data_IF_200651991924
#
_entry.id   IF_200651991924
#
_cell.length_a   1.000
_cell.length_b   1.000
_cell.length_c   1.000
_cell.angle_alpha   90.00
_cell.angle_beta   90.00
_cell.angle_gamma   90.00
#
_symmetry.space_group_name_H-M   'P 1'
#
loop_
_entity.id
_entity.type
_entity.pdbx_description
1 polymer ?
#
# COMPACT_ATOMS: atom_id res chain seq x y z
N UNK A 1 -7.32 5.85 -24.39
CA UNK A 1 -7.85 4.10 -23.61
C UNK A 1 -6.50 3.78 -22.90
N UNK A 2 -6.69 3.63 -21.87
CA UNK A 2 -7.07 3.58 -20.56
C UNK A 2 -6.50 4.51 -19.72
N UNK A 3 -7.71 4.96 -18.62
CA UNK A 3 -7.34 5.64 -17.73
C UNK A 3 -7.09 4.84 -16.30
N UNK A 4 -6.49 4.55 -15.42
CA UNK A 4 -6.80 4.23 -14.08
C UNK A 4 -5.95 4.95 -13.12
N UNK A 5 -5.34 6.23 -12.63
CA UNK A 5 -6.46 7.06 -11.26
C UNK A 5 -5.40 5.79 -9.91
N UNK A 6 -4.67 6.34 -9.68
CA UNK A 6 -4.16 7.32 -7.98
C UNK A 6 -3.50 8.95 -8.27
N UNK A 7 -4.37 9.71 -8.31
CA UNK A 7 -3.85 11.02 -8.33
C UNK A 7 -3.44 11.17 -6.51
N UNK A 8 -2.14 11.04 -6.87
CA UNK A 8 -2.06 12.10 -5.37
C UNK A 8 -0.72 13.32 -6.03
N UNK A 9 -1.65 14.03 -6.93
CA UNK A 9 -0.87 15.30 -7.58
C UNK A 9 -0.35 16.03 -6.17
N UNK A 10 0.70 15.90 -6.43
CA UNK A 10 2.22 16.38 -6.52
C UNK A 10 3.47 16.26 -6.34
N UNK A 11 4.48 15.37 -6.88
CA UNK A 11 5.81 15.78 -6.82
C UNK A 11 6.31 15.87 -8.52
N UNK A 12 6.11 16.72 -9.01
CA UNK A 12 6.90 16.79 -10.06
C UNK A 12 8.30 17.07 -9.79
N UNK A 13 9.13 15.83 -9.51
CA UNK A 13 10.39 16.41 -9.57
C UNK A 13 11.34 14.60 -10.31
N UNK A 14 11.92 15.79 -11.53
CA UNK A 14 12.59 14.82 -11.83
C UNK A 14 13.66 14.59 -10.77
N UNK A 15 13.87 14.56 -9.53
CA UNK A 15 14.61 14.18 -8.46
C UNK A 15 14.59 12.50 -8.05
N UNK A 16 16.03 12.34 -8.40
CA UNK A 16 16.34 10.62 -8.29
C UNK A 16 16.78 10.89 -6.89
N UNK A 17 15.88 11.17 -5.97
CA UNK A 17 16.25 10.94 -4.52
C UNK A 17 15.56 9.52 -3.79
N UNK A 18 16.45 8.81 -4.34
CA UNK A 18 16.35 7.42 -3.67
C UNK A 18 15.94 7.56 -2.04
N UNK A 19 15.38 7.48 -1.44
CA UNK A 19 15.00 8.34 -0.16
C UNK A 19 16.26 6.75 0.65
N UNK A 20 16.92 7.16 1.43
CA UNK A 20 17.91 5.62 1.57
C UNK A 20 17.36 4.84 2.91
N UNK A 21 16.11 5.18 3.21
CA UNK A 21 14.85 4.41 3.89
C UNK A 21 14.17 3.48 2.85
N UNK A 22 13.75 3.77 1.78
CA UNK A 22 13.10 2.91 1.22
C UNK A 22 12.62 1.57 0.94
N UNK A 23 11.99 1.11 1.57
CA UNK A 23 11.87 -0.63 1.64
C UNK A 23 10.27 -0.81 1.13
N UNK A 24 11.18 -1.62 0.12
CA UNK A 24 10.08 -3.04 -0.52
C UNK A 24 9.11 -3.50 0.65
N UNK A 25 8.04 -3.48 0.03
CA UNK A 25 7.24 -4.08 1.00
C UNK A 25 5.85 -4.39 0.41
N UNK A 26 4.57 -4.73 1.12
CA UNK A 26 3.45 -5.20 1.00
C UNK A 26 1.99 -4.11 1.73
N UNK A 27 1.17 -3.98 1.23
CA UNK A 27 -0.02 -3.52 2.35
C UNK A 27 -1.20 -4.00 1.90
N UNK A 28 -2.02 -4.56 2.81
CA UNK A 28 -3.04 -5.25 3.01
C UNK A 28 -4.23 -4.26 3.46
N UNK A 29 -5.62 -4.11 2.85
CA UNK A 29 -6.47 -3.36 3.38
C UNK A 29 -7.71 -4.37 3.53
N UNK A 30 -7.57 -5.54 3.40
CA UNK A 30 -8.69 -6.84 3.45
C UNK A 30 -8.94 -7.07 2.06
N UNK A 31 -9.22 -5.90 1.54
CA UNK A 31 -10.16 -5.77 0.05
C UNK A 31 -9.20 -5.89 -0.91
N UNK A 32 -8.37 -4.90 -0.60
CA UNK A 32 -7.12 -5.09 -1.62
C UNK A 32 -5.57 -4.90 -1.03
N UNK A 33 -4.83 -5.87 -2.01
CA UNK A 33 -3.42 -5.78 -1.40
C UNK A 33 -2.31 -5.12 -2.08
N UNK A 34 -1.75 -4.41 -2.06
CA UNK A 34 -0.78 -3.43 -3.00
C UNK A 34 0.99 -4.15 -2.58
N UNK A 35 1.61 -4.59 -3.74
CA UNK A 35 3.13 -4.31 -3.49
C UNK A 35 3.82 -3.07 -3.58
N UNK A 36 4.95 -3.12 -3.38
CA UNK A 36 6.15 -1.41 -3.87
C UNK A 36 7.20 -2.16 -3.44
N UNK A 37 8.12 -2.08 -4.61
CA UNK A 37 9.26 -1.96 -4.66
C UNK A 37 10.40 -0.70 -4.67
N UNK A 38 11.36 -0.64 -3.72
CA UNK A 38 12.50 0.12 -4.13
C UNK A 38 13.39 -0.32 -4.52
N UNK A 39 13.56 0.75 -5.41
CA UNK A 39 15.59 0.50 -6.30
C UNK A 39 16.18 1.95 -6.19
N UNK A 40 17.26 1.80 -6.49
CA UNK A 40 18.02 2.94 -6.91
C UNK A 40 18.92 3.06 -8.18
N UNK A 41 18.57 2.46 -9.15
CA UNK A 41 19.09 2.40 -10.55
C UNK A 41 18.46 3.13 -11.34
N UNK A 42 18.59 3.71 -12.34
CA UNK A 42 17.75 4.25 -13.23
C UNK A 42 16.89 3.54 -14.22
N UNK A 43 15.86 4.42 -13.98
CA UNK A 43 14.67 3.38 -14.87
C UNK A 43 14.04 2.10 -14.14
N UNK A 44 14.21 2.02 -12.67
CA UNK A 44 14.34 0.63 -12.36
C UNK A 44 12.82 0.42 -11.97
N UNK A 45 11.56 1.53 -12.06
CA UNK A 45 10.32 1.24 -12.09
C UNK A 45 9.56 0.89 -13.54
N UNK A 46 10.72 0.28 -14.30
CA UNK A 46 9.94 -0.20 -15.54
C UNK A 46 9.14 -1.37 -15.45
N UNK A 47 9.28 -2.08 -14.68
CA UNK A 47 8.45 -3.21 -14.12
C UNK A 47 7.43 -3.09 -12.96
N UNK A 48 6.58 -4.09 -12.93
CA UNK A 48 5.79 -3.54 -12.05
C UNK A 48 6.47 -4.35 -10.48
N UNK A 49 5.95 -3.43 -9.32
CA UNK A 49 6.69 -4.15 -8.08
C UNK A 49 6.15 -5.54 -8.39
N UNK A 50 7.26 -6.54 -8.22
CA UNK A 50 6.54 -8.43 -7.76
C UNK A 50 5.54 -8.39 -6.67
N UNK A 51 4.44 -8.99 -6.93
CA UNK A 51 3.87 -9.47 -6.27
C UNK A 51 4.10 -10.29 -4.91
N UNK A 52 3.55 -9.63 -3.81
CA UNK A 52 4.38 -10.12 -2.29
C UNK A 52 3.44 -11.31 -2.56
N UNK A 53 3.16 -12.52 -2.79
CA UNK A 53 3.16 -13.29 -2.65
C UNK A 53 3.16 -14.84 -1.55
N UNK A 54 4.02 -14.16 -0.79
CA UNK A 54 4.22 -14.34 0.86
C UNK A 54 2.57 -14.22 1.95
N UNK A 55 1.66 -15.16 1.26
CA UNK A 55 0.56 -15.34 2.09
C UNK A 55 0.87 -15.80 3.26
N UNK A 56 1.82 -16.38 3.67
CA UNK A 56 2.53 -17.13 4.77
C UNK A 56 1.85 -16.13 6.21
N UNK A 57 0.59 -16.21 6.62
CA UNK A 57 0.67 -15.59 7.86
C UNK A 57 1.63 -15.76 8.36
N UNK A 58 1.60 -14.13 9.56
CA UNK A 58 3.09 -13.74 10.36
C UNK A 58 1.29 -13.94 11.62
N UNK A 59 2.32 -12.68 12.98
CA UNK A 59 1.57 -13.14 14.31
C UNK A 59 0.75 -11.82 14.58
N UNK A 60 1.03 -10.77 13.60
CA UNK A 60 0.06 -9.76 13.55
C UNK A 60 -1.28 -9.94 12.86
N UNK A 61 -2.28 -9.12 13.83
CA UNK A 61 -3.43 -9.02 12.90
C UNK A 61 -3.61 -7.26 13.63
N UNK A 62 -4.29 -6.81 12.28
CA UNK A 62 -4.80 -5.26 12.06
C UNK A 62 -6.50 -5.43 12.19
N UNK A 63 -6.70 -4.11 12.30
CA UNK A 63 -8.37 -3.92 11.56
C UNK A 63 -8.14 -3.37 10.01
N UNK A 64 -9.31 -3.89 9.16
CA UNK A 64 -9.46 -3.20 7.69
C UNK A 64 -10.97 -2.94 8.12
N UNK A 65 -11.36 -1.86 6.88
CA UNK A 65 -12.31 -1.25 6.99
C UNK A 65 -13.37 -2.04 5.89
N UNK A 66 -14.70 -2.38 5.60
CA UNK A 66 -15.29 -2.65 4.47
C UNK A 66 -16.65 -1.93 4.56
N UNK A 67 -17.36 -2.16 3.24
CA UNK A 67 -18.81 -0.83 2.85
C UNK A 67 -19.58 -1.17 4.56
N UNK A 68 -19.57 -1.67 5.17
CA UNK A 68 -20.43 -1.68 6.99
C UNK A 68 -19.88 -1.53 8.07
N UNK A 69 -18.22 -1.61 7.85
CA UNK A 69 -17.35 -1.71 9.30
C UNK A 69 -15.97 -1.32 9.19
N UNK A 70 -15.68 -1.01 10.46
CA UNK A 70 -13.75 -0.71 10.26
C UNK A 70 -13.17 -1.34 11.59
N UNK A 71 -14.04 -2.40 11.71
CA UNK A 71 -13.39 -3.46 13.14
C UNK A 71 -12.94 -4.95 12.62
N UNK A 72 -13.23 -4.87 11.37
CA UNK A 72 -12.91 -6.68 10.86
C UNK A 72 -11.83 -6.99 11.65
N UNK A 73 -11.46 -7.93 11.71
CA UNK A 73 -10.31 -8.03 11.88
C UNK A 73 -9.44 -9.26 10.90
N UNK A 74 -8.18 -8.59 9.76
CA UNK A 74 -7.28 -8.50 8.97
C UNK A 74 -5.98 -9.50 9.73
N UNK A 75 -5.51 -10.68 9.44
CA UNK A 75 -4.21 -11.29 9.21
C UNK A 75 -3.47 -10.89 8.33
N UNK A 76 -2.15 -10.65 8.85
CA UNK A 76 -1.25 -10.28 8.30
C UNK A 76 -0.31 -10.95 7.34
N UNK A 77 0.19 -10.68 6.77
CA UNK A 77 1.56 -11.79 5.81
C UNK A 77 2.89 -11.35 5.53
N UNK A 78 3.91 -12.44 5.89
CA UNK A 78 4.87 -11.81 5.23
C UNK A 78 5.62 -10.56 6.18
N UNK A 79 5.91 -9.58 5.35
CA UNK A 79 6.69 -8.61 6.00
C UNK A 79 6.04 -7.88 6.27
N UNK A 80 4.43 -7.99 6.69
CA UNK A 80 3.63 -6.87 6.62
C UNK A 80 3.57 -6.67 8.81
N UNK A 81 4.44 -6.35 9.02
CA UNK A 81 4.99 -6.05 10.36
C UNK A 81 3.93 -4.66 11.45
N UNK A 82 3.12 -4.18 10.82
CA UNK A 82 2.67 -3.34 11.67
C UNK A 82 0.98 -2.50 11.21
N UNK A 83 0.18 -2.29 12.11
CA UNK A 83 -1.12 -1.93 11.49
C UNK A 83 -0.86 -0.06 10.54
N UNK A 84 -1.63 -0.02 9.86
CA UNK A 84 -2.05 1.19 9.08
C UNK A 84 -3.38 1.79 9.32
N UNK A 85 -3.35 2.55 9.46
CA UNK A 85 -4.80 3.74 9.45
C UNK A 85 -4.69 5.17 8.30
N UNK A 86 -5.00 5.06 7.67
CA UNK A 86 -5.15 6.40 6.89
C UNK A 86 -6.41 7.17 6.73
N UNK A 87 -6.65 8.32 6.54
CA UNK A 87 -7.72 9.08 5.88
C UNK A 87 -7.70 9.72 4.74
N UNK A 88 -8.75 9.57 3.88
CA UNK A 88 -8.38 10.37 3.07
C UNK A 88 -9.60 10.81 2.01
N UNK A 89 -9.90 11.84 1.16
CA UNK A 89 -11.25 11.93 0.33
C UNK A 89 -11.35 11.92 -1.28
N UNK A 90 -11.94 10.42 -1.31
CA UNK A 90 -12.45 10.11 -2.63
C UNK A 90 -13.77 10.30 -3.18
N UNK A 91 -14.05 11.20 -4.23
CA UNK A 91 -15.15 11.80 -4.50
C UNK A 91 -15.84 12.64 -3.97
N UNK A 92 -15.17 13.75 -3.75
CA UNK A 92 -15.78 14.27 -2.19
C UNK A 92 -16.46 13.48 -0.73
N UNK A 93 -16.14 12.58 -0.66
CA UNK A 93 -16.52 11.68 0.79
C UNK A 93 -15.14 11.08 1.13
N UNK A 94 -15.72 11.54 3.13
CA UNK A 94 -14.29 11.23 3.47
C UNK A 94 -14.27 9.56 3.78
N UNK A 95 -13.31 9.20 3.43
CA UNK A 95 -12.68 7.55 3.44
C UNK A 95 -11.79 7.70 4.79
N UNK A 96 -11.77 6.32 5.31
CA UNK A 96 -10.75 5.77 6.39
C UNK A 96 -10.73 4.46 5.80
N UNK A 97 -9.57 4.00 5.37
CA UNK A 97 -8.63 2.94 5.61
C UNK A 97 -8.03 2.11 6.51
N UNK A 98 -8.07 1.17 7.04
CA UNK A 98 -6.84 0.28 7.79
C UNK A 98 -6.57 -0.62 7.18
N UNK A 99 -5.14 -1.43 7.53
CA UNK A 99 -4.43 -2.55 7.28
C UNK A 99 -3.53 -3.16 7.74
N UNK A 100 -3.25 -4.23 7.36
CA UNK A 100 -1.50 -4.52 7.35
C UNK A 100 -0.55 -3.94 6.31
N UNK A 101 0.47 -3.26 7.12
CA UNK A 101 2.34 -2.96 6.22
C UNK A 101 3.41 -3.54 7.17
#
# INVERSE_FOLDING_TARGET
MSQWIFQVHEFYNNDTSCYTDCVSGSMNFGIVKMSFACCNTDQCNVQDAPEDNSNVPNRKTCYYCDAKSCSNILRCSGSEDRCLKATGTFGGQSLVVKGCF
#
